data_IF_215771773915
#
_entry.id   IF_215771773915
#
_cell.length_a   1.000
_cell.length_b   1.000
_cell.length_c   1.000
_cell.angle_alpha   90.00
_cell.angle_beta   90.00
_cell.angle_gamma   90.00
#
_symmetry.space_group_name_H-M   'P 1'
#
loop_
_entity.id
_entity.type
_entity.pdbx_description
1 polymer ?
#
# COMPACT_ATOMS: atom_id res chain seq x y z
N UNK A 1 12.41 -2.25 -19.19
CA UNK A 1 12.71 -1.63 -17.77
C UNK A 1 11.58 -2.87 -17.30
N UNK A 2 12.19 -3.81 -16.40
CA UNK A 2 11.00 -4.57 -15.87
C UNK A 2 10.03 -3.98 -14.58
N UNK A 3 8.93 -4.92 -14.88
CA UNK A 3 8.19 -4.00 -13.86
C UNK A 3 8.51 -4.60 -12.37
N UNK A 4 8.32 -3.08 -11.64
CA UNK A 4 8.66 -3.08 -10.40
C UNK A 4 7.79 -3.61 -9.45
N UNK A 5 7.78 -4.99 -8.66
CA UNK A 5 7.23 -5.91 -8.28
C UNK A 5 7.31 -5.61 -6.64
N UNK A 6 6.25 -5.33 -5.89
CA UNK A 6 5.65 -4.97 -4.50
C UNK A 6 4.96 -6.22 -4.35
N UNK A 7 5.83 -6.69 -3.04
CA UNK A 7 5.25 -8.20 -2.53
C UNK A 7 4.34 -7.57 -1.45
N UNK A 8 3.37 -8.18 -0.94
CA UNK A 8 2.33 -7.98 0.13
C UNK A 8 2.05 -9.25 0.76
N UNK A 9 2.31 -10.15 0.92
CA UNK A 9 2.15 -10.91 1.45
C UNK A 9 2.45 -10.42 3.28
N UNK A 10 1.56 -11.04 4.22
CA UNK A 10 1.04 -10.88 5.00
C UNK A 10 0.79 -9.07 6.02
N UNK A 11 0.21 -8.39 4.49
CA UNK A 11 -0.29 -7.01 4.80
C UNK A 11 -1.92 -6.83 4.50
N UNK A 12 -2.62 -8.51 4.40
CA UNK A 12 -3.59 -8.75 3.68
C UNK A 12 -4.94 -7.56 5.05
N UNK A 13 -5.72 -7.09 3.83
CA UNK A 13 -6.62 -6.25 4.80
C UNK A 13 -6.32 -4.75 4.96
N UNK A 14 -4.77 -4.80 5.63
CA UNK A 14 -3.98 -3.33 5.44
C UNK A 14 -4.13 -2.01 4.18
N UNK A 15 -3.84 -0.95 4.91
CA UNK A 15 -3.43 -0.06 4.07
C UNK A 15 -2.01 0.11 3.62
N UNK A 16 -1.10 0.23 3.13
CA UNK A 16 0.19 -0.07 2.76
C UNK A 16 0.94 1.15 1.86
N UNK A 17 1.96 1.94 2.34
CA UNK A 17 2.88 2.66 1.67
C UNK A 17 3.45 2.04 0.87
N UNK A 18 3.83 2.19 -0.33
CA UNK A 18 4.80 1.66 -1.44
C UNK A 18 5.72 3.02 -1.80
N UNK A 19 6.89 2.97 -1.49
CA UNK A 19 7.57 3.85 -2.51
C UNK A 19 8.22 3.51 -3.97
N UNK A 20 7.21 4.46 -4.75
CA UNK A 20 7.56 4.20 -5.65
C UNK A 20 8.96 4.17 -6.76
N UNK A 21 9.94 4.08 -6.14
CA UNK A 21 11.04 4.02 -6.51
C UNK A 21 11.92 2.78 -6.90
N UNK A 22 11.50 1.76 -5.55
CA UNK A 22 11.56 0.52 -4.86
C UNK A 22 10.52 -0.19 -5.43
N UNK A 23 9.31 -0.24 -4.79
CA UNK A 23 8.22 -0.95 -4.96
C UNK A 23 7.93 -1.45 -3.59
N UNK A 24 8.65 -1.33 -2.60
CA UNK A 24 8.84 -1.36 -1.17
C UNK A 24 8.23 -0.73 -0.48
N UNK A 25 7.20 -1.88 0.18
CA UNK A 25 6.46 -0.91 1.20
C UNK A 25 7.30 -0.54 2.63
N UNK A 26 7.41 0.17 2.96
CA UNK A 26 7.75 1.31 3.71
C UNK A 26 6.91 1.64 5.37
N UNK A 27 5.89 1.41 5.02
CA UNK A 27 4.68 1.50 6.16
C UNK A 27 3.54 0.71 5.93
N UNK A 28 3.22 0.51 6.90
CA UNK A 28 1.57 -0.63 6.71
C UNK A 28 0.86 -0.01 8.38
N UNK A 29 -0.39 0.37 7.85
CA UNK A 29 -1.35 0.12 9.02
C UNK A 29 -2.98 -0.15 8.59
N UNK A 30 -3.44 -0.53 9.77
CA UNK A 30 -4.94 -1.28 9.46
C UNK A 30 -5.93 0.05 9.06
N UNK A 31 -5.55 1.67 9.51
CA UNK A 31 -6.44 2.94 9.59
C UNK A 31 -5.97 3.58 8.06
N UNK A 32 -6.33 4.03 7.39
CA UNK A 32 -5.76 5.18 6.27
C UNK A 32 -5.05 6.37 7.11
N UNK A 33 -6.49 7.17 7.77
CA UNK A 33 -5.62 7.87 8.52
C UNK A 33 -4.20 8.22 9.33
N UNK A 34 -4.54 7.10 10.15
CA UNK A 34 -3.24 7.25 10.95
C UNK A 34 -2.06 6.74 10.07
N UNK A 35 -2.25 6.05 9.08
CA UNK A 35 -1.33 5.88 7.82
C UNK A 35 -0.64 6.84 6.84
N UNK A 36 -1.74 7.78 6.83
CA UNK A 36 -1.35 8.96 6.04
C UNK A 36 -0.76 10.08 7.00
N UNK A 37 -0.81 9.89 8.43
CA UNK A 37 -0.28 10.78 9.51
C UNK A 37 0.80 10.66 9.77
N UNK A 38 0.97 9.22 9.43
CA UNK A 38 2.75 8.60 10.16
C UNK A 38 3.37 8.64 8.69
N UNK A 39 3.07 8.95 7.45
CA UNK A 39 3.93 9.31 6.49
C UNK A 39 4.25 11.12 6.45
N UNK A 40 3.15 11.91 7.18
CA UNK A 40 3.85 13.20 7.22
C UNK A 40 4.63 13.29 8.40
N UNK A 41 4.16 12.51 9.18
CA UNK A 41 5.29 12.98 10.21
C UNK A 41 6.94 12.35 9.87
N UNK A 42 7.08 11.47 9.40
CA UNK A 42 8.21 10.32 8.67
C UNK A 42 8.50 11.40 7.29
N UNK A 43 8.20 12.47 7.00
CA UNK A 43 8.05 13.38 5.70
C UNK A 43 8.59 12.00 4.33
N UNK A 44 7.75 11.30 4.27
CA UNK A 44 8.06 10.34 2.92
C UNK A 44 6.86 10.82 2.06
N UNK A 45 7.70 10.97 1.06
CA UNK A 45 7.40 11.58 0.04
C UNK A 45 7.02 11.48 -1.67
N UNK A 46 7.58 10.16 -1.29
CA UNK A 46 8.03 9.33 -2.73
C UNK A 46 7.16 7.98 -2.39
N UNK A 47 5.95 7.92 -1.55
CA UNK A 47 5.23 6.78 -1.18
C UNK A 47 3.82 7.01 -1.56
N UNK A 48 3.01 6.01 -2.12
CA UNK A 48 1.57 5.63 -2.43
C UNK A 48 0.60 5.01 -1.46
N UNK A 49 -0.48 5.36 -1.29
CA UNK A 49 -1.29 4.81 -0.06
C UNK A 49 -1.92 3.46 -0.71
N UNK A 50 -1.88 2.60 -0.54
CA UNK A 50 -2.97 1.46 -1.25
C UNK A 50 -3.45 0.75 -0.42
N UNK A 51 -4.92 0.20 -0.26
CA UNK A 51 -5.24 -0.73 0.45
C UNK A 51 -4.92 -2.52 -0.18
N UNK A 52 -4.17 -3.35 0.66
CA UNK A 52 -4.55 -4.81 0.44
C UNK A 52 -5.48 -5.65 0.55
N UNK A 53 -5.62 -6.09 -0.56
CA UNK A 53 -7.57 -6.79 -0.48
C UNK A 53 -7.21 -8.02 0.58
N UNK A 54 -8.16 -8.70 1.31
CA UNK A 54 -7.67 -10.10 1.95
C UNK A 54 -7.30 -11.04 0.18
N UNK A 55 -7.13 -12.07 0.60
CA UNK A 55 -7.64 -13.01 -0.21
C UNK A 55 -8.62 -13.45 -1.20
N UNK A 56 -9.64 -13.72 -0.03
CA UNK A 56 -11.13 -13.99 -0.13
C UNK A 56 -11.91 -12.66 -0.68
N UNK A 57 -11.14 -11.42 -0.40
CA UNK A 57 -12.14 -10.30 -0.63
C UNK A 57 -12.36 -10.10 -2.57
N UNK A 58 -13.62 -10.15 -2.96
CA UNK A 58 -13.99 -10.03 -4.21
C UNK A 58 -12.88 -8.93 -4.77
N UNK A 59 -12.22 -9.16 -5.85
CA UNK A 59 -11.59 -8.09 -6.70
C UNK A 59 -12.62 -7.34 -7.33
N UNK A 60 -13.07 -6.14 -6.58
CA UNK A 60 -14.20 -5.75 -8.32
C UNK A 60 -13.79 -4.96 -8.91
N UNK A 61 -12.94 -5.53 -9.88
CA UNK A 61 -12.84 -5.03 -11.65
C UNK A 61 -14.38 -4.67 -11.79
N UNK A 62 -14.32 -3.12 -11.71
CA UNK A 62 -15.37 -2.28 -12.36
C UNK A 62 -15.31 -2.39 -13.65
N UNK A 63 -16.16 -3.25 -14.24
CA UNK A 63 -16.56 -3.03 -15.88
C UNK A 63 -17.56 -1.51 -15.40
N UNK A 64 -16.72 -0.87 -16.34
CA UNK A 64 -17.69 1.03 -16.57
C UNK A 64 -16.55 1.43 -17.40
#
# INVERSE_FOLDING_TARGET
MEPIRTDFAGYEGMYVAIDHRTGKIVIADVDHHRLADRMKADRITHAAIRRVPHAEEPQYVGLG
#
